data_IF_377015682211
#
_entry.id   IF_377015682211
#
_cell.length_a   1.000
_cell.length_b   1.000
_cell.length_c   1.000
_cell.angle_alpha   90.00
_cell.angle_beta   90.00
_cell.angle_gamma   90.00
#
_symmetry.space_group_name_H-M   'P 1'
#
loop_
_entity.id
_entity.type
_entity.pdbx_description
1 polymer ?
#
# COMPACT_ATOMS: atom_id res chain seq x y z
N UNK A 1 -30.79 8.80 -17.40
CA UNK A 1 -29.43 7.85 -17.71
C UNK A 1 -29.00 7.45 -16.43
N UNK A 2 -29.19 6.45 -15.55
CA UNK A 2 -28.35 6.56 -14.22
C UNK A 2 -26.86 5.99 -14.87
N UNK A 3 -25.98 6.97 -14.71
CA UNK A 3 -24.62 6.46 -14.70
C UNK A 3 -23.73 5.03 -13.98
N UNK A 4 -23.78 4.48 -14.56
CA UNK A 4 -23.58 3.14 -13.78
C UNK A 4 -22.03 3.15 -13.33
N UNK A 5 -21.63 3.99 -12.42
CA UNK A 5 -19.85 3.77 -11.83
C UNK A 5 -19.66 2.29 -12.08
N UNK A 6 -19.09 1.42 -12.99
CA UNK A 6 -18.46 -0.02 -12.70
C UNK A 6 -16.93 0.32 -12.05
N UNK A 7 -16.83 0.33 -11.19
CA UNK A 7 -15.49 0.50 -10.50
C UNK A 7 -14.65 -0.83 -10.83
N UNK A 8 -13.84 -0.45 -11.60
CA UNK A 8 -12.96 -1.76 -11.98
C UNK A 8 -11.99 -1.87 -11.01
N UNK A 9 -11.92 -3.25 -10.58
CA UNK A 9 -10.78 -3.41 -9.43
C UNK A 9 -9.14 -3.28 -10.22
N UNK A 10 -8.22 -3.31 -9.44
CA UNK A 10 -7.02 -3.26 -10.12
C UNK A 10 -6.35 -4.36 -9.38
N UNK A 11 -5.25 -5.03 -9.92
CA UNK A 11 -4.61 -5.95 -9.63
C UNK A 11 -3.20 -4.97 -9.06
N UNK A 12 -2.71 -6.02 -7.69
CA UNK A 12 -1.31 -5.47 -7.28
C UNK A 12 0.06 -4.90 -7.96
N UNK A 13 -0.17 -4.67 -9.35
CA UNK A 13 0.81 -4.41 -10.47
C UNK A 13 0.36 -2.72 -11.02
N UNK A 14 -0.95 -2.84 -10.52
CA UNK A 14 -1.54 -1.62 -11.06
C UNK A 14 -2.39 -1.28 -12.24
N UNK A 15 -2.49 -2.69 -12.77
CA UNK A 15 -3.62 -2.85 -14.09
C UNK A 15 -4.97 -3.28 -13.79
N UNK A 16 -5.66 -3.20 -14.55
CA UNK A 16 -7.04 -3.58 -14.14
C UNK A 16 -7.50 -5.02 -14.43
N UNK A 17 -8.05 -5.61 -14.04
CA UNK A 17 -8.61 -6.77 -14.02
C UNK A 17 -9.67 -6.75 -14.43
N UNK A 18 -9.06 -7.81 -16.31
CA UNK A 18 -9.89 -8.05 -16.67
C UNK A 18 -9.99 -9.65 -16.79
N UNK A 19 -11.43 -9.62 -17.10
CA UNK A 19 -11.98 -11.09 -17.47
C UNK A 19 -12.19 -11.11 -18.74
N UNK A 20 -11.59 -12.55 -19.10
CA UNK A 20 -12.32 -12.75 -20.29
C UNK A 20 -13.80 -13.07 -20.14
N UNK A 21 -14.48 -12.88 -21.38
CA UNK A 21 -15.95 -13.35 -21.03
C UNK A 21 -16.75 -14.66 -20.80
N UNK A 22 -17.36 -14.70 -19.76
CA UNK A 22 -18.35 -16.46 -19.60
C UNK A 22 -16.58 -16.48 -18.12
N UNK A 23 -15.43 -16.02 -18.20
CA UNK A 23 -14.45 -16.72 -17.17
C UNK A 23 -14.79 -16.15 -15.79
N UNK A 24 -14.44 -16.66 -15.12
CA UNK A 24 -14.65 -16.62 -13.47
C UNK A 24 -13.17 -16.19 -12.98
N UNK A 25 -12.11 -17.07 -13.96
CA UNK A 25 -10.27 -16.89 -13.57
C UNK A 25 -9.73 -16.45 -14.30
N UNK A 26 -8.82 -15.05 -14.34
CA UNK A 26 -7.96 -14.81 -15.17
C UNK A 26 -6.63 -14.66 -14.64
N UNK A 27 -5.62 -14.73 -15.25
CA UNK A 27 -4.25 -14.11 -14.75
C UNK A 27 -3.56 -12.64 -15.38
N UNK A 28 -3.00 -12.35 -14.49
CA UNK A 28 -2.23 -10.77 -14.52
C UNK A 28 -1.27 -11.04 -15.76
N UNK A 29 -1.79 -10.03 -17.02
CA UNK A 29 -1.44 -10.24 -18.45
C UNK A 29 0.34 -9.62 -18.56
N UNK A 30 0.61 -8.78 -17.15
CA UNK A 30 1.61 -8.44 -16.93
C UNK A 30 3.13 -8.99 -16.55
N UNK A 31 4.17 -9.02 -17.56
CA UNK A 31 5.11 -10.18 -17.47
C UNK A 31 5.93 -9.67 -16.23
N UNK A 32 6.08 -10.92 -15.41
CA UNK A 32 6.67 -11.18 -14.15
C UNK A 32 5.46 -10.68 -13.07
N UNK A 33 4.04 -10.39 -12.84
CA UNK A 33 3.32 -10.14 -12.23
C UNK A 33 2.94 -11.26 -11.39
N UNK A 34 2.10 -12.19 -12.45
CA UNK A 34 2.44 -13.43 -11.95
C UNK A 34 0.80 -13.75 -11.23
N UNK A 35 0.02 -13.04 -10.84
CA UNK A 35 -1.10 -12.97 -10.14
C UNK A 35 -2.33 -13.76 -10.93
N UNK A 36 -2.98 -14.21 -10.14
CA UNK A 36 -4.45 -14.90 -10.73
C UNK A 36 -5.43 -14.33 -9.79
N UNK A 37 -6.81 -14.00 -11.06
CA UNK A 37 -7.86 -13.18 -10.75
C UNK A 37 -8.54 -14.15 -10.38
N UNK A 38 -10.06 -14.30 -9.07
CA UNK A 38 -10.81 -15.13 -9.35
C UNK A 38 -11.79 -14.38 -8.91
N UNK A 39 -13.18 -14.27 -9.59
CA UNK A 39 -14.74 -14.12 -9.30
C UNK A 39 -15.10 -14.52 -8.77
N UNK A 40 -15.35 -14.53 -7.51
CA UNK A 40 -16.05 -15.54 -6.44
C UNK A 40 -17.45 -14.60 -5.88
N UNK A 41 -18.51 -15.12 -4.79
CA UNK A 41 -19.33 -14.44 -4.83
C UNK A 41 -19.73 -13.52 -3.80
N UNK A 42 -18.65 -13.38 -3.57
CA UNK A 42 -18.32 -12.03 -2.50
C UNK A 42 -17.61 -10.85 -3.22
N UNK A 43 -17.19 -11.03 -4.49
CA UNK A 43 -16.46 -9.92 -5.52
C UNK A 43 -15.05 -10.59 -6.01
N UNK A 44 -13.94 -9.88 -6.18
CA UNK A 44 -12.29 -10.26 -6.96
C UNK A 44 -11.49 -10.43 -5.75
N UNK A 45 -11.07 -11.69 -6.32
CA UNK A 45 -9.94 -12.00 -5.59
C UNK A 45 -8.47 -11.97 -6.52
N UNK A 46 -7.57 -11.91 -5.99
CA UNK A 46 -6.18 -12.20 -6.28
C UNK A 46 -5.55 -13.12 -5.81
N UNK A 47 -4.86 -14.02 -6.10
CA UNK A 47 -3.94 -14.85 -5.51
C UNK A 47 -3.16 -15.50 -6.85
N UNK A 48 -1.47 -15.49 -5.13
CA UNK A 48 -0.22 -15.48 -6.87
C UNK A 48 0.92 -16.06 -6.01
N UNK A 49 1.55 -16.32 -6.36
CA UNK A 49 3.10 -17.64 -5.74
C UNK A 49 3.76 -16.69 -5.12
N UNK A 50 3.56 -15.59 -4.94
CA UNK A 50 4.04 -15.01 -3.88
C UNK A 50 3.21 -13.96 -2.96
N UNK A 51 3.10 -14.60 -1.88
CA UNK A 51 2.24 -13.97 -0.63
C UNK A 51 1.34 -13.67 -0.87
N UNK A 52 -0.03 -13.99 0.44
CA UNK A 52 -0.75 -12.80 0.76
C UNK A 52 -0.02 -12.19 1.76
N UNK A 53 0.41 -11.06 1.30
CA UNK A 53 0.97 -9.85 1.85
C UNK A 53 -0.17 -8.87 2.49
N UNK A 54 -0.63 -9.44 3.87
CA UNK A 54 -1.52 -8.85 4.55
C UNK A 54 0.12 -7.78 4.94
N UNK A 55 0.63 -6.79 4.73
CA UNK A 55 1.33 -5.87 5.10
C UNK A 55 0.35 -5.15 6.25
N UNK A 56 1.15 -5.15 7.28
CA UNK A 56 0.43 -4.05 8.12
C UNK A 56 0.54 -2.42 8.33
N UNK A 57 -0.46 -2.27 7.97
CA UNK A 57 0.15 -0.58 7.79
C UNK A 57 0.51 -0.14 8.80
N UNK A 58 1.82 -0.21 9.71
CA UNK A 58 2.23 0.73 10.59
C UNK A 58 2.09 2.09 9.98
N UNK A 59 0.97 2.58 10.58
CA UNK A 59 0.65 4.29 11.10
C UNK A 59 1.88 4.77 11.65
N UNK A 60 2.52 4.18 11.88
CA UNK A 60 3.76 4.86 13.07
C UNK A 60 4.98 4.88 12.54
N UNK A 61 4.92 5.98 11.96
CA UNK A 61 6.25 5.98 11.18
C UNK A 61 7.36 5.92 12.38
N UNK A 62 7.97 4.92 11.89
CA UNK A 62 9.31 4.50 13.34
C UNK A 62 10.41 5.95 13.88
N UNK A 63 9.81 6.18 14.64
CA UNK A 63 10.54 8.08 15.00
C UNK A 63 12.33 7.85 14.86
N UNK A 64 12.65 8.32 14.29
CA UNK A 64 14.05 8.45 14.01
C UNK A 64 14.55 8.09 15.38
N UNK A 65 16.02 7.65 15.62
CA UNK A 65 16.78 7.68 16.84
C UNK A 65 17.17 8.37 16.35
N UNK A 66 17.32 9.63 17.07
CA UNK A 66 18.52 10.75 17.25
C UNK A 66 19.40 10.68 17.81
N UNK A 67 20.59 10.65 17.04
CA UNK A 67 22.14 10.27 17.25
C UNK A 67 22.35 11.13 18.59
N UNK A 68 23.55 11.38 19.11
CA UNK A 68 23.90 11.72 20.42
C UNK A 68 24.42 13.44 20.02
N UNK A 69 24.86 13.51 18.95
CA UNK A 69 25.15 15.06 18.56
C UNK A 69 23.71 15.79 18.41
N UNK A 70 22.75 14.90 17.97
CA UNK A 70 21.37 15.87 17.47
C UNK A 70 20.68 15.87 18.75
N UNK A 71 20.81 15.11 20.12
CA UNK A 71 19.86 15.44 21.29
C UNK A 71 20.81 16.29 21.83
N UNK A 72 21.69 16.53 22.09
CA UNK A 72 23.61 17.67 22.58
C UNK A 72 22.70 19.19 21.71
N UNK A 73 22.63 19.44 20.26
CA UNK A 73 22.20 20.32 19.40
C UNK A 73 21.07 20.87 20.12
N UNK A 74 19.50 19.90 20.07
CA UNK A 74 18.46 20.07 20.97
C UNK A 74 18.55 20.77 22.15
N UNK A 75 19.10 20.58 22.77
CA UNK A 75 19.24 20.48 24.51
C UNK A 75 20.20 22.30 24.28
N UNK A 76 21.46 22.39 23.19
CA UNK A 76 22.06 23.73 23.11
C UNK A 76 20.74 24.81 22.76
N UNK A 77 20.08 24.19 22.05
CA UNK A 77 18.74 25.05 21.48
C UNK A 77 18.16 25.74 22.33
N UNK A 78 17.75 24.86 23.51
CA UNK A 78 16.54 25.05 24.55
C UNK A 78 17.13 25.83 25.20
N UNK A 79 18.46 26.08 25.72
CA UNK A 79 19.02 26.51 26.56
C UNK A 79 19.53 27.70 26.06
N UNK A 80 19.45 28.36 25.08
CA UNK A 80 19.73 29.20 24.17
C UNK A 80 18.37 30.72 24.27
N UNK A 81 17.03 29.65 24.56
CA UNK A 81 15.91 30.36 24.47
C UNK A 81 15.09 30.50 25.77
N UNK A 82 16.29 30.29 26.76
CA UNK A 82 15.44 30.35 28.36
C UNK A 82 16.62 31.97 28.97
N UNK A 83 17.47 32.65 28.28
CA UNK A 83 17.62 33.80 28.69
C UNK A 83 16.90 35.31 28.12
N UNK A 84 15.78 35.09 27.83
CA UNK A 84 15.09 36.14 28.03
C UNK A 84 13.67 35.93 28.72
N UNK A 85 13.91 36.09 29.72
CA UNK A 85 12.80 36.91 31.01
C UNK A 85 13.72 36.75 32.66
#
# INVERSE_FOLDING_TARGET
MKKVIKLIPLCKCGQPMVFPEGKTKARCTVNGCGMRWELGPEGYWAKGLFTIVFTPIFTERPKPKVNHYQKYMRWRERSKGGRVH
#
